data_IF_499938668888
#
_entry.id   IF_499938668888
#
_cell.length_a   1.000
_cell.length_b   1.000
_cell.length_c   1.000
_cell.angle_alpha   90.00
_cell.angle_beta   90.00
_cell.angle_gamma   90.00
#
_symmetry.space_group_name_H-M   'P 1'
#
loop_
_entity.id
_entity.type
_entity.pdbx_description
1 polymer ?
#
# COMPACT_ATOMS: atom_id res chain seq x y z
N UNK A 1 19.80 -10.52 18.66
CA UNK A 1 19.29 -9.72 19.40
C UNK A 1 17.24 -9.79 19.27
N UNK A 2 17.13 -9.44 17.78
CA UNK A 2 15.57 -8.94 17.81
C UNK A 2 14.65 -10.90 18.42
N UNK A 3 14.87 -11.85 17.99
CA UNK A 3 14.39 -13.02 18.56
C UNK A 3 14.96 -13.12 19.78
N UNK A 4 15.59 -12.60 20.20
CA UNK A 4 16.16 -12.79 22.13
C UNK A 4 14.68 -11.78 22.77
N UNK A 5 14.63 -10.27 22.40
CA UNK A 5 13.67 -9.30 22.59
C UNK A 5 12.16 -9.84 22.45
N UNK A 6 12.07 -10.47 20.70
CA UNK A 6 10.71 -11.16 21.18
C UNK A 6 9.98 -12.23 21.88
N UNK A 7 11.25 -13.15 22.20
CA UNK A 7 10.73 -14.29 23.46
C UNK A 7 11.16 -14.33 24.55
N UNK A 8 11.15 -12.63 25.13
CA UNK A 8 11.07 -12.15 26.14
C UNK A 8 10.10 -11.05 26.35
N UNK A 9 9.22 -11.59 24.90
CA UNK A 9 7.58 -10.50 25.04
C UNK A 9 8.06 -8.81 25.31
N UNK A 10 9.24 -8.13 24.97
CA UNK A 10 9.36 -7.10 25.02
C UNK A 10 9.35 -6.33 23.79
N UNK A 11 8.44 -6.66 23.16
CA UNK A 11 8.24 -5.61 21.42
C UNK A 11 8.33 -4.35 20.88
N UNK A 12 8.27 -3.85 22.75
CA UNK A 12 8.65 -2.05 23.11
C UNK A 12 10.01 -2.05 23.15
N UNK A 13 10.60 -2.69 23.05
CA UNK A 13 12.11 -2.70 22.91
C UNK A 13 13.06 -3.34 21.78
N UNK A 14 12.06 -3.80 20.71
CA UNK A 14 12.62 -3.91 19.43
C UNK A 14 13.60 -2.76 18.44
N UNK A 15 14.48 -2.86 18.45
CA UNK A 15 14.72 -1.38 17.55
C UNK A 15 14.57 -1.80 16.13
N UNK A 16 14.78 -3.14 15.66
CA UNK A 16 14.40 -3.45 14.02
C UNK A 16 13.55 -4.90 13.63
N UNK A 17 12.87 -4.75 12.88
CA UNK A 17 11.88 -6.13 12.38
C UNK A 17 11.17 -6.45 11.48
N UNK A 18 11.96 -7.32 10.88
CA UNK A 18 11.58 -7.62 9.75
C UNK A 18 9.99 -8.33 9.60
N UNK A 19 8.76 -7.09 8.73
CA UNK A 19 7.56 -7.14 8.81
C UNK A 19 7.16 -8.09 7.52
N UNK A 20 7.12 -9.50 7.88
CA UNK A 20 6.73 -10.46 7.01
C UNK A 20 5.56 -11.44 7.48
N UNK A 21 4.35 -10.87 7.59
CA UNK A 21 3.26 -11.36 7.96
C UNK A 21 2.49 -12.07 7.29
N UNK A 22 1.29 -12.62 7.86
CA UNK A 22 0.46 -13.67 6.87
C UNK A 22 0.00 -13.72 5.53
N UNK A 23 0.59 -12.51 5.17
CA UNK A 23 0.16 -11.62 3.67
C UNK A 23 -1.69 -11.66 3.79
N UNK A 24 -2.37 -11.79 4.68
CA UNK A 24 -4.01 -11.71 4.60
C UNK A 24 -3.66 -10.62 4.42
N UNK A 25 -4.88 -9.79 5.02
CA UNK A 25 -5.43 -8.14 5.13
C UNK A 25 -4.27 -7.20 5.61
N UNK A 26 -3.84 -6.72 4.51
CA UNK A 26 -2.89 -5.73 5.10
C UNK A 26 -2.91 -4.48 6.37
N UNK A 27 -3.93 -4.42 6.28
CA UNK A 27 -4.40 -3.51 7.51
C UNK A 27 -5.07 -4.60 8.80
N UNK A 28 -4.61 -6.11 8.77
CA UNK A 28 -5.06 -6.44 10.07
C UNK A 28 -3.74 -6.24 11.30
N UNK A 29 -4.57 -6.65 12.21
CA UNK A 29 -3.49 -6.11 13.62
C UNK A 29 -1.93 -6.96 13.48
N UNK A 30 -1.67 -7.80 12.70
CA UNK A 30 0.27 -7.97 12.58
C UNK A 30 0.56 -6.73 11.98
N UNK A 31 0.13 -6.11 11.21
CA UNK A 31 0.74 -5.08 9.91
C UNK A 31 0.48 -3.58 11.37
N UNK A 32 -0.53 -3.43 11.91
CA UNK A 32 -1.20 -1.96 13.14
C UNK A 32 -0.58 -1.96 13.84
N UNK A 33 -0.37 -3.11 14.53
CA UNK A 33 0.21 -3.18 16.08
C UNK A 33 1.69 -3.70 15.96
N UNK A 34 2.42 -3.97 15.26
CA UNK A 34 3.69 -4.02 15.28
C UNK A 34 4.62 -3.02 15.89
N UNK A 35 5.37 -3.65 16.84
CA UNK A 35 6.31 -2.58 18.03
C UNK A 35 7.71 -2.24 17.47
N UNK A 36 8.34 -2.59 16.48
CA UNK A 36 9.50 -1.91 16.28
C UNK A 36 9.79 -0.41 16.16
N UNK A 37 10.63 0.40 16.24
CA UNK A 37 11.24 1.24 15.72
C UNK A 37 11.28 1.60 14.35
N UNK A 38 12.43 0.52 13.58
CA UNK A 38 12.14 0.47 12.53
C UNK A 38 11.95 -0.66 11.76
N UNK A 39 11.32 -0.79 10.67
CA UNK A 39 10.84 -2.05 9.69
C UNK A 39 12.12 -2.34 8.40
N UNK A 40 13.11 -3.29 8.75
CA UNK A 40 14.50 -2.84 7.57
C UNK A 40 13.48 -4.37 6.62
N UNK A 41 12.68 -4.69 6.61
CA UNK A 41 11.54 -5.35 5.68
C UNK A 41 10.34 -5.39 5.66
N UNK A 42 9.54 -5.35 4.77
CA UNK A 42 8.47 -5.73 4.35
C UNK A 42 8.23 -6.14 2.53
N UNK A 43 7.12 -6.84 2.59
CA UNK A 43 6.85 -7.09 1.01
C UNK A 43 5.28 -7.42 1.12
N UNK A 44 4.67 -7.13 -0.53
CA UNK A 44 3.58 -7.69 -0.47
C UNK A 44 3.60 -7.80 -2.27
N UNK A 45 3.23 -9.13 -2.59
CA UNK A 45 3.03 -9.40 -4.25
C UNK A 45 2.25 -8.57 -4.86
N UNK A 46 2.67 -8.44 -6.13
CA UNK A 46 1.62 -8.27 -7.53
C UNK A 46 2.64 -8.91 -8.69
N UNK A 47 1.01 -9.39 -9.29
CA UNK A 47 1.39 -9.78 -10.53
C UNK A 47 1.91 -8.64 -11.68
N UNK A 48 2.90 -9.39 -12.46
CA UNK A 48 3.40 -8.21 -13.70
C UNK A 48 2.09 -8.00 -14.46
N UNK A 49 2.50 -6.97 -15.24
CA UNK A 49 1.72 -6.62 -16.30
C UNK A 49 1.13 -7.81 -17.32
N UNK A 50 0.31 -7.71 -17.75
CA UNK A 50 -0.52 -9.01 -19.21
C UNK A 50 0.61 -8.42 -20.66
N UNK A 51 1.13 -8.03 -20.34
CA UNK A 51 2.10 -7.01 -21.96
C UNK A 51 3.64 -7.93 -21.16
N UNK A 52 3.97 -7.60 -20.00
CA UNK A 52 5.50 -8.08 -19.15
C UNK A 52 5.24 -9.94 -19.42
N UNK A 53 3.98 -10.33 -18.90
CA UNK A 53 3.59 -11.84 -18.81
C UNK A 53 4.01 -12.24 -19.92
N UNK A 54 3.31 -11.83 -21.38
CA UNK A 54 3.48 -12.21 -22.84
C UNK A 54 4.87 -12.65 -23.25
N UNK A 55 5.59 -11.85 -22.66
CA UNK A 55 7.33 -11.50 -23.18
C UNK A 55 7.85 -13.17 -22.60
N UNK A 56 7.35 -14.01 -21.18
CA UNK A 56 7.91 -15.19 -20.93
C UNK A 56 7.30 -16.42 -20.03
N UNK A 57 5.62 -16.14 -20.48
CA UNK A 57 4.92 -17.07 -20.45
C UNK A 57 4.24 -17.22 -21.92
N UNK A 58 4.34 -18.71 -22.50
CA UNK A 58 3.82 -18.69 -23.75
C UNK A 58 2.65 -19.07 -24.28
N UNK A 59 2.06 -18.30 -24.95
CA UNK A 59 0.05 -17.64 -25.10
C UNK A 59 -0.54 -18.63 -24.98
N UNK A 60 -0.48 -19.95 -25.10
CA UNK A 60 -0.96 -20.80 -25.05
C UNK A 60 -1.44 -21.46 -22.91
N UNK A 61 -0.39 -21.05 -22.59
CA UNK A 61 -0.35 -20.99 -21.14
C UNK A 61 -0.58 -19.26 -20.22
N UNK A 62 -0.33 -18.58 -20.72
CA UNK A 62 -0.90 -17.33 -20.27
C UNK A 62 -2.32 -16.79 -19.37
N UNK A 63 -2.90 -17.77 -19.51
CA UNK A 63 -4.30 -18.30 -18.54
C UNK A 63 -4.81 -19.01 -18.55
N UNK A 64 -5.38 -20.06 -17.99
CA UNK A 64 -5.29 -19.15 -16.30
C UNK A 64 -3.92 -19.73 -15.56
N UNK A 65 -3.51 -19.41 -14.43
CA UNK A 65 -2.23 -19.10 -13.66
C UNK A 65 -2.38 -20.64 -13.00
N UNK A 66 -3.84 -21.57 -12.74
CA UNK A 66 -3.37 -22.75 -11.99
C UNK A 66 -3.21 -24.07 -12.65
N UNK A 67 -2.80 -24.62 -12.11
CA UNK A 67 -2.17 -26.19 -12.66
C UNK A 67 -1.39 -25.54 -13.84
N UNK A 68 -0.52 -24.69 -13.80
CA UNK A 68 0.23 -23.86 -14.93
C UNK A 68 2.03 -23.86 -14.70
N UNK A 69 2.40 -24.51 -15.15
CA UNK A 69 3.87 -25.02 -14.98
C UNK A 69 4.33 -23.95 -15.01
N UNK A 70 4.33 -22.83 -16.28
CA UNK A 70 4.88 -21.65 -16.38
C UNK A 70 4.94 -20.65 -15.59
N UNK A 71 3.74 -20.75 -14.92
CA UNK A 71 3.47 -19.27 -13.67
C UNK A 71 4.24 -19.98 -12.31
N UNK A 72 4.33 -21.21 -12.14
CA UNK A 72 5.06 -21.83 -11.34
C UNK A 72 6.44 -21.48 -11.28
N UNK A 73 7.06 -21.96 -12.91
CA UNK A 73 8.36 -21.82 -12.85
C UNK A 73 9.13 -20.08 -12.35
N UNK A 74 8.05 -19.48 -12.91
CA UNK A 74 8.69 -17.66 -12.47
C UNK A 74 8.10 -17.55 -11.53
N UNK A 75 7.61 -17.63 -10.01
CA UNK A 75 7.21 -17.66 -9.05
C UNK A 75 8.45 -17.46 -8.40
N UNK A 76 8.52 -16.36 -7.47
CA UNK A 76 9.66 -15.92 -6.76
C UNK A 76 10.32 -16.45 -5.53
N UNK A 77 9.69 -17.59 -5.23
CA UNK A 77 9.57 -18.55 -4.12
C UNK A 77 8.89 -19.72 -4.03
N UNK A 78 9.46 -20.93 -4.44
CA UNK A 78 9.26 -22.13 -4.31
C UNK A 78 9.69 -22.99 -3.01
N UNK A 79 8.65 -22.56 -1.97
CA UNK A 79 8.57 -23.43 -0.43
C UNK A 79 7.59 -24.84 -0.77
N UNK A 80 7.72 -25.74 -0.52
CA UNK A 80 6.72 -27.40 -0.13
C UNK A 80 5.37 -26.86 -0.87
N UNK A 81 5.70 -26.95 -2.29
CA UNK A 81 4.36 -26.68 -3.11
C UNK A 81 3.52 -25.58 -2.76
N UNK A 82 4.17 -24.24 -1.98
CA UNK A 82 3.40 -23.01 -2.23
C UNK A 82 3.99 -21.95 -2.76
N UNK A 83 3.23 -22.04 -4.25
CA UNK A 83 3.65 -21.23 -5.27
C UNK A 83 3.45 -20.08 -4.58
N UNK A 84 4.29 -18.65 -4.84
CA UNK A 84 4.12 -17.54 -4.57
C UNK A 84 2.86 -16.63 -5.58
N UNK A 85 2.56 -17.43 -6.68
CA UNK A 85 1.26 -17.72 -7.46
C UNK A 85 0.03 -17.75 -6.55
N UNK A 86 -0.16 -19.03 -5.86
CA UNK A 86 -1.17 -18.28 -4.60
C UNK A 86 -0.80 -17.88 -4.12
N UNK A 87 -0.56 -17.07 -3.45
CA UNK A 87 -0.09 -15.84 -2.58
C UNK A 87 -0.65 -14.25 -2.95
N UNK A 88 -0.56 -14.31 -4.94
CA UNK A 88 -1.52 -13.10 -4.80
C UNK A 88 -2.82 -13.60 -5.31
N UNK A 89 -3.24 -14.93 -5.75
CA UNK A 89 -4.60 -15.50 -5.40
C UNK A 89 -5.51 -15.04 -3.84
N UNK A 90 -4.62 -15.32 -2.40
CA UNK A 90 -4.98 -14.87 -1.53
C UNK A 90 -4.85 -13.95 -1.27
N UNK A 91 -4.09 -13.08 -1.65
CA UNK A 91 -4.34 -11.34 -1.33
C UNK A 91 -5.33 -10.60 -2.01
N UNK A 92 -5.76 -11.46 -3.65
CA UNK A 92 -6.80 -10.74 -4.19
C UNK A 92 -8.24 -10.74 -3.64
N UNK A 93 -8.61 -12.59 -3.31
CA UNK A 93 -9.68 -13.11 -2.32
C UNK A 93 -9.81 -12.07 -1.23
N UNK A 94 -8.71 -11.74 -0.12
CA UNK A 94 -8.67 -10.79 0.78
C UNK A 94 -9.58 -9.79 0.49
N UNK A 95 -8.90 -8.97 -0.50
CA UNK A 95 -9.39 -7.80 -0.66
C UNK A 95 -10.59 -7.90 -1.18
N UNK A 96 -10.99 -8.45 -2.32
CA UNK A 96 -12.10 -8.88 -3.06
C UNK A 96 -13.34 -9.25 -3.47
N UNK A 97 -12.85 -10.92 -2.13
CA UNK A 97 -13.78 -11.54 -2.36
C UNK A 97 -13.75 -13.00 -3.36
N UNK A 98 -13.19 -12.64 -4.16
CA UNK A 98 -13.25 -13.48 -5.31
C UNK A 98 -12.26 -13.47 -6.35
N UNK A 99 -11.72 -14.05 -6.74
CA UNK A 99 -10.87 -14.11 -7.65
C UNK A 99 -11.24 -13.88 -9.17
N UNK A 100 -10.68 -12.85 -9.78
CA UNK A 100 -11.18 -13.33 -11.65
C UNK A 100 -10.48 -14.05 -12.53
N UNK A 101 -11.43 -14.06 -13.43
CA UNK A 101 -11.97 -15.26 -14.30
C UNK A 101 -10.92 -14.86 -15.14
N UNK A 102 -10.28 -13.85 -15.51
CA UNK A 102 -9.23 -13.61 -16.84
C UNK A 102 -8.65 -12.74 -16.33
N UNK A 103 -7.35 -12.98 -17.36
CA UNK A 103 -6.37 -11.75 -16.97
C UNK A 103 -6.16 -10.75 -16.85
N UNK A 104 -6.47 -9.78 -17.10
CA UNK A 104 -6.78 -7.92 -17.26
C UNK A 104 -7.01 -7.64 -15.79
N UNK A 105 -8.55 -8.56 -15.77
CA UNK A 105 -8.56 -8.05 -14.13
C UNK A 105 -8.16 -8.95 -12.91
N UNK A 106 -7.71 -10.12 -13.76
CA UNK A 106 -6.49 -10.67 -12.24
C UNK A 106 -5.27 -9.98 -12.21
N UNK A 107 -4.67 -9.09 -13.21
CA UNK A 107 -3.21 -8.24 -13.14
C UNK A 107 -3.75 -6.83 -12.44
N UNK A 108 -5.05 -6.52 -12.50
CA UNK A 108 -5.00 -5.01 -11.71
C UNK A 108 -5.28 -5.52 -10.79
N UNK A 109 -6.29 -6.87 -10.39
CA UNK A 109 -6.28 -6.80 -8.93
C UNK A 109 -5.41 -7.40 -8.20
N UNK A 110 -4.67 -7.98 -8.71
CA UNK A 110 -3.22 -8.23 -7.58
C UNK A 110 -2.35 -6.92 -7.58
N UNK A 111 -2.26 -6.31 -8.69
CA UNK A 111 -1.63 -4.98 -8.12
C UNK A 111 -2.31 -4.01 -7.91
N UNK A 112 -3.20 -4.01 -7.26
CA UNK A 112 -3.84 -2.75 -6.34
C UNK A 112 -3.72 -3.85 -4.93
N UNK A 113 -3.93 -4.66 -5.03
CA UNK A 113 -3.74 -5.18 -3.54
C UNK A 113 -2.42 -5.18 -3.09
N UNK A 114 -1.54 -5.49 -4.16
CA UNK A 114 -0.02 -5.15 -3.91
C UNK A 114 -0.06 -3.24 -3.73
N UNK A 115 -0.37 -2.70 -4.05
CA UNK A 115 0.07 -0.95 -4.26
C UNK A 115 -0.86 -0.10 -3.01
N UNK A 116 -2.08 -0.77 -2.45
CA UNK A 116 -2.79 -0.18 -1.17
C UNK A 116 -2.08 -1.11 0.11
N UNK A 117 -1.19 -2.08 -0.25
CA UNK A 117 -0.60 -2.69 1.01
C UNK A 117 0.42 -1.77 1.16
N UNK A 118 1.05 -1.58 -0.15
CA UNK A 118 2.90 -0.91 0.32
C UNK A 118 2.65 0.22 0.74
N UNK A 119 1.79 1.02 0.07
CA UNK A 119 1.18 2.38 0.66
C UNK A 119 0.52 2.24 2.47
N UNK A 120 -0.02 1.63 2.46
CA UNK A 120 -0.32 1.49 4.01
C UNK A 120 0.82 1.41 4.73
N UNK A 121 1.77 0.36 4.57
CA UNK A 121 2.74 -0.10 5.34
C UNK A 121 3.50 1.59 5.63
N UNK A 122 3.86 1.99 4.57
CA UNK A 122 4.81 3.21 4.28
C UNK A 122 3.53 4.57 5.74
N UNK A 123 2.53 4.34 5.17
CA UNK A 123 1.80 5.35 5.67
C UNK A 123 1.76 5.16 6.96
N UNK A 124 0.99 4.39 7.53
CA UNK A 124 1.23 3.39 8.87
C UNK A 124 2.76 3.58 9.66
N UNK A 125 3.32 3.79 9.53
CA UNK A 125 4.79 4.15 9.81
C UNK A 125 5.12 5.55 10.08
N UNK A 126 4.70 6.37 8.77
CA UNK A 126 5.05 7.60 9.24
C UNK A 126 3.92 8.15 10.10
N UNK A 127 2.59 8.09 10.19
CA UNK A 127 1.60 8.20 10.97
C UNK A 127 2.06 8.45 12.00
N UNK A 128 2.83 7.44 12.99
CA UNK A 128 3.30 6.88 14.37
C UNK A 128 4.37 7.52 14.20
N UNK A 129 5.09 9.14 13.56
CA UNK A 129 6.27 9.68 13.93
C UNK A 129 6.08 10.27 15.37
N UNK A 130 7.29 10.51 16.37
CA UNK A 130 8.11 10.03 16.00
C UNK A 130 8.68 8.44 16.40
N UNK A 131 7.56 8.09 17.20
CA UNK A 131 8.00 6.42 17.32
C UNK A 131 8.73 5.73 16.54
N UNK A 132 8.13 5.73 15.03
CA UNK A 132 8.40 4.77 14.34
C UNK A 132 9.65 5.88 13.44
N UNK A 133 10.60 4.93 12.99
CA UNK A 133 12.06 5.94 12.39
C UNK A 133 12.26 5.63 10.97
N UNK A 134 11.68 4.88 10.81
CA UNK A 134 11.48 4.34 9.27
C UNK A 134 10.61 2.59 8.66
N UNK A 135 10.93 2.74 7.17
CA UNK A 135 10.43 1.47 6.72
C UNK A 135 11.33 1.12 4.90
N UNK A 136 11.54 -0.07 5.28
CA UNK A 136 12.38 -0.22 3.91
C UNK A 136 11.09 -1.43 3.19
N UNK A 137 10.99 -1.33 2.37
CA UNK A 137 10.02 -2.27 1.28
C UNK A 137 10.95 -3.20 0.46
N UNK A 138 10.58 -4.53 0.34
CA UNK A 138 10.89 -5.29 -0.43
C UNK A 138 10.04 -5.53 -1.66
N UNK A 139 10.45 -4.78 -2.92
CA UNK A 139 12.11 -4.48 -3.53
C UNK A 139 11.29 -3.55 -4.66
N UNK A 140 12.62 -2.81 -5.31
CA UNK A 140 12.10 -1.70 -6.39
C UNK A 140 12.28 -2.61 -7.72
N UNK A 141 13.10 -3.52 -8.24
CA UNK A 141 12.93 -4.19 -9.44
C UNK A 141 13.48 -5.86 -9.20
N UNK A 142 12.69 -6.43 -10.63
CA UNK A 142 13.12 -7.95 -10.51
C UNK A 142 14.34 -8.08 -10.90
N UNK A 143 15.32 -9.26 -10.61
CA UNK A 143 16.08 -9.59 -10.64
C UNK A 143 16.18 -10.40 -12.19
N UNK A 144 14.88 -11.18 -12.74
CA UNK A 144 15.07 -11.92 -13.62
C UNK A 144 12.95 -11.79 -13.79
N UNK A 145 12.23 -12.04 -14.99
CA UNK A 145 10.83 -12.59 -15.25
C UNK A 145 10.86 -13.78 -13.96
N UNK A 146 9.75 -12.78 -13.34
CA UNK A 146 8.93 -13.77 -12.57
C UNK A 146 7.76 -12.50 -12.20
N UNK A 147 6.83 -12.74 -10.81
CA UNK A 147 5.93 -12.82 -10.46
C UNK A 147 6.36 -12.66 -8.80
N UNK A 148 6.53 -11.00 -8.01
CA UNK A 148 7.47 -11.10 -7.10
C UNK A 148 6.59 -9.82 -6.18
N UNK A 149 7.92 -9.37 -4.95
CA UNK A 149 7.04 -8.13 -4.45
C UNK A 149 7.30 -6.69 -4.91
N UNK A 150 8.42 -7.01 -6.07
CA UNK A 150 8.81 -6.16 -6.86
C UNK A 150 7.65 -5.14 -7.48
N UNK A 151 8.19 -3.69 -7.45
CA UNK A 151 7.10 -2.96 -8.06
C UNK A 151 7.62 -2.33 -9.63
N UNK A 152 8.51 -2.48 -9.98
CA UNK A 152 8.85 -2.74 -11.44
C UNK A 152 9.47 -3.94 -11.92
N UNK A 153 9.30 -4.62 -13.07
CA UNK A 153 9.41 -5.80 -13.08
C UNK A 153 10.27 -5.75 -13.97
N UNK A 154 11.12 -7.30 -14.00
CA UNK A 154 11.99 -7.60 -15.03
C UNK A 154 12.48 -6.91 -16.73
N UNK A 155 10.99 -5.45 -17.20
CA UNK A 155 11.10 -5.51 -18.66
C UNK A 155 10.99 -4.07 -18.29
N UNK A 156 11.07 -3.83 -16.88
CA UNK A 156 11.17 -2.22 -16.74
C UNK A 156 9.83 -1.61 -16.51
N UNK A 157 8.52 -2.32 -16.79
CA UNK A 157 7.11 -1.80 -16.59
C UNK A 157 7.03 -1.70 -14.72
N UNK A 158 6.57 -0.38 -14.67
CA UNK A 158 6.12 0.02 -13.59
C UNK A 158 4.89 -0.71 -13.18
N UNK A 159 4.75 -1.24 -12.47
CA UNK A 159 3.23 -2.05 -11.63
C UNK A 159 2.86 -0.96 -10.65
N UNK A 160 1.15 -0.79 -10.51
CA UNK A 160 0.81 0.02 -9.95
C UNK A 160 1.04 0.51 -8.61
N UNK A 161 1.48 -0.28 -7.72
CA UNK A 161 2.37 0.51 -6.50
C UNK A 161 3.22 1.15 -6.93
N UNK A 162 4.30 1.72 -7.72
CA UNK A 162 5.04 2.26 -8.21
C UNK A 162 5.33 3.80 -7.64
N UNK A 163 3.53 4.10 -8.54
CA UNK A 163 2.84 5.47 -8.25
C UNK A 163 2.46 5.72 -6.39
N UNK A 164 1.52 4.72 -6.37
CA UNK A 164 1.29 4.83 -4.54
C UNK A 164 2.31 4.83 -3.74
N UNK A 165 3.73 4.40 -3.78
CA UNK A 165 4.48 4.34 -2.97
C UNK A 165 5.03 5.67 -3.38
N UNK A 166 5.45 6.35 -4.56
CA UNK A 166 6.22 7.31 -4.72
C UNK A 166 5.12 8.40 -4.30
N UNK A 167 3.90 8.09 -3.97
CA UNK A 167 2.92 9.38 -3.57
C UNK A 167 3.50 9.34 -1.88
N UNK A 168 3.27 8.05 -1.31
CA UNK A 168 3.21 7.91 0.12
C UNK A 168 4.95 8.36 0.38
N UNK A 169 5.97 8.15 -0.01
CA UNK A 169 7.06 8.85 0.55
C UNK A 169 7.32 10.10 -0.20
N UNK A 170 6.67 11.14 -0.31
CA UNK A 170 6.72 12.46 -0.93
C UNK A 170 7.37 13.16 0.65
N UNK A 171 8.54 13.89 0.26
CA UNK A 171 9.00 14.50 1.97
C UNK A 171 8.16 15.04 2.14
N UNK A 172 7.39 15.94 1.75
CA UNK A 172 6.08 16.36 2.38
C UNK A 172 4.71 15.54 1.86
N UNK A 173 3.85 14.96 3.26
CA UNK A 173 2.53 14.18 2.71
C UNK A 173 1.30 14.30 3.53
N UNK A 174 0.02 14.30 2.65
CA UNK A 174 -0.66 14.16 3.75
C UNK A 174 -1.77 13.27 3.77
N UNK A 175 -1.57 12.13 4.90
CA UNK A 175 -2.36 11.31 5.19
C UNK A 175 -3.37 11.03 5.71
N UNK A 176 -4.43 9.94 5.96
CA UNK A 176 -5.39 9.39 6.40
C UNK A 176 -4.88 8.32 7.15
N UNK A 177 -5.07 8.61 8.90
CA UNK A 177 -4.58 7.10 9.51
C UNK A 177 -6.12 6.43 9.79
N UNK A 178 -5.65 5.27 10.53
CA UNK A 178 -6.15 4.48 11.35
C UNK A 178 -7.56 5.17 11.95
N UNK A 179 -8.87 4.86 11.90
CA UNK A 179 -10.18 5.06 12.31
C UNK A 179 -10.03 4.99 14.50
N UNK A 180 -10.15 6.20 14.69
CA UNK A 180 -10.19 6.31 16.13
C UNK A 180 -11.54 6.92 16.49
N UNK A 181 -11.79 6.31 17.42
CA UNK A 181 -13.37 7.12 17.93
C UNK A 181 -14.34 7.26 17.03
N UNK A 182 -14.90 6.83 15.48
CA UNK A 182 -15.78 6.93 14.64
C UNK A 182 -15.44 8.42 13.78
N UNK A 183 -13.33 8.56 14.09
CA UNK A 183 -13.51 9.63 12.81
C UNK A 183 -12.06 9.08 12.62
N UNK A 184 -11.74 9.93 11.30
CA UNK A 184 -10.32 9.52 10.60
C UNK A 184 -9.33 10.52 10.89
N UNK A 185 -8.42 10.53 11.48
CA UNK A 185 -7.77 11.54 11.11
C UNK A 185 -6.77 11.78 10.10
N UNK A 186 -6.65 13.17 9.26
CA UNK A 186 -6.38 13.72 8.32
C UNK A 186 -4.60 14.24 8.82
N UNK A 187 -3.69 13.80 8.54
CA UNK A 187 -2.31 13.74 9.54
C UNK A 187 -1.35 14.52 8.33
N UNK A 188 -0.89 15.45 8.57
CA UNK A 188 0.64 15.69 7.81
C UNK A 188 1.68 15.67 8.11
N UNK A 189 2.43 15.09 7.47
CA UNK A 189 4.17 15.15 7.68
C UNK A 189 4.94 15.76 6.76
N UNK A 190 5.86 16.49 7.44
CA UNK A 190 6.91 16.88 6.81
C UNK A 190 8.59 16.38 7.32
N UNK A 191 8.69 15.69 6.58
CA UNK A 191 10.51 15.13 6.31
C UNK A 191 11.58 15.89 6.18
N UNK A 192 11.14 17.32 5.52
CA UNK A 192 11.99 18.11 5.50
C UNK A 192 12.72 18.84 6.51
N UNK A 193 14.17 19.58 5.93
CA UNK A 193 14.43 20.23 6.96
C UNK A 193 14.31 21.65 7.56
N UNK A 194 13.30 21.84 6.56
CA UNK A 194 12.32 23.53 6.76
C UNK A 194 11.11 22.85 6.93
N UNK A 195 10.44 24.45 7.70
CA UNK A 195 9.29 24.56 8.15
C UNK A 195 8.14 24.61 6.81
N UNK A 196 7.28 24.14 6.75
CA UNK A 196 6.21 24.02 5.66
C UNK A 196 4.86 24.98 5.93
N UNK A 197 4.37 25.59 4.92
CA UNK A 197 3.17 25.93 5.52
C UNK A 197 2.47 25.90 3.57
N UNK A 198 1.22 25.61 4.02
CA UNK A 198 0.49 25.15 2.97
C UNK A 198 -1.09 25.13 3.53
N UNK A 199 -2.12 24.83 2.18
CA UNK A 199 -3.67 24.91 1.81
C UNK A 199 -3.82 22.69 1.94
N UNK A 200 -4.44 21.91 2.64
CA UNK A 200 -5.05 20.86 2.27
C UNK A 200 -6.44 20.61 2.10
N UNK A 201 -6.78 19.83 0.88
CA UNK A 201 -8.42 19.74 0.64
C UNK A 201 -8.39 18.19 0.71
N UNK A 202 -9.37 17.69 1.37
CA UNK A 202 -10.02 16.31 1.27
C UNK A 202 -11.27 16.32 0.38
N UNK A 203 -11.78 16.01 -0.15
CA UNK A 203 -12.67 15.07 -0.81
C UNK A 203 -13.42 13.85 -0.90
N UNK A 204 -14.54 13.75 -0.79
CA UNK A 204 -15.05 12.22 -1.43
C UNK A 204 -14.94 11.65 -2.44
N UNK A 205 -15.14 10.75 -2.86
CA UNK A 205 -14.54 10.46 -4.20
C UNK A 205 -15.71 10.83 -5.87
N UNK A 206 -16.65 11.99 -5.35
CA UNK A 206 -17.09 12.51 -6.29
C UNK A 206 -16.56 14.41 -6.23
N UNK A 207 -15.61 14.36 -5.88
CA UNK A 207 -14.88 15.97 -5.69
C UNK A 207 -15.76 16.54 -4.60
N UNK A 208 -16.37 16.26 -3.63
CA UNK A 208 -17.32 16.84 -2.65
C UNK A 208 -16.35 17.48 -1.61
N UNK A 209 -15.71 18.74 -1.06
CA UNK A 209 -14.75 19.15 -0.29
C UNK A 209 -15.48 18.86 1.28
N UNK A 210 -14.91 17.75 2.17
CA UNK A 210 -14.95 17.64 2.86
C UNK A 210 -14.11 18.56 4.10
N UNK A 211 -13.18 18.96 3.94
CA UNK A 211 -12.72 20.13 4.58
C UNK A 211 -11.72 20.84 3.88
N UNK A 212 -11.17 22.34 4.09
CA UNK A 212 -9.92 22.97 3.61
C UNK A 212 -9.69 23.33 4.63
N UNK A 213 -8.06 23.35 4.87
CA UNK A 213 -7.52 24.26 5.93
C UNK A 213 -6.08 24.72 5.47
N UNK A 214 -5.69 25.88 5.97
CA UNK A 214 -4.09 26.19 5.85
C UNK A 214 -3.72 25.25 6.71
N UNK A 215 -1.96 25.19 6.84
CA UNK A 215 -1.62 24.37 7.76
C UNK A 215 0.05 24.96 7.89
N UNK A 216 0.64 25.25 9.09
CA UNK A 216 1.78 25.31 9.26
C UNK A 216 2.51 23.94 9.99
N UNK A 217 3.71 23.57 9.23
CA UNK A 217 4.55 22.43 10.15
C UNK A 217 6.22 22.84 10.70
N UNK A 218 6.44 22.14 11.67
CA UNK A 218 7.95 22.61 11.76
C UNK A 218 8.98 21.41 10.69
N UNK A 219 10.05 22.04 10.87
CA UNK A 219 10.93 20.62 9.93
C UNK A 219 10.90 19.80 10.90
N UNK A 220 10.93 18.18 10.23
CA UNK A 220 10.87 17.12 10.55
C UNK A 220 9.70 17.08 11.69
N UNK A 221 8.71 17.92 11.16
CA UNK A 221 6.98 17.32 12.04
C UNK A 221 6.35 17.06 11.63
N UNK A 222 4.90 16.35 12.40
CA UNK A 222 3.97 16.27 11.69
C UNK A 222 2.92 16.85 12.76
N UNK A 223 1.36 16.69 12.33
CA UNK A 223 0.04 17.44 12.96
C UNK A 223 -0.64 16.77 11.91
N UNK A 224 -1.83 16.90 13.67
CA UNK A 224 -3.11 16.00 12.90
C UNK A 224 -3.98 16.79 12.43
N UNK A 225 -4.20 17.62 11.37
CA UNK A 225 -5.12 18.64 10.62
C UNK A 225 -6.42 18.51 11.42
N UNK A 226 -7.28 17.89 10.52
CA UNK A 226 -8.33 17.41 10.93
C UNK A 226 -9.25 16.00 10.97
N UNK A 227 -10.45 16.08 11.89
CA UNK A 227 -11.00 14.55 12.26
C UNK A 227 -12.02 14.52 11.48
N UNK A 228 -11.78 13.61 9.99
CA UNK A 228 -13.59 13.03 9.44
C UNK A 228 -14.04 12.40 9.78
N UNK A 229 -15.62 12.31 10.42
CA UNK A 229 -16.65 11.68 10.87
C UNK A 229 -16.32 10.46 9.78
N UNK A 230 -16.38 9.30 10.34
CA UNK A 230 -16.49 8.34 9.44
C UNK A 230 -17.67 6.68 10.21
N UNK A 231 -17.85 6.38 9.34
CA UNK A 231 -18.56 4.37 10.37
C UNK A 231 -17.60 3.46 10.05
N UNK A 232 -17.68 2.60 10.57
CA UNK A 232 -16.71 1.19 10.48
C UNK A 232 -17.33 0.59 9.00
N UNK A 233 -18.62 0.53 8.70
CA UNK A 233 -19.58 0.37 7.96
C UNK A 233 -18.98 0.76 6.44
N UNK A 234 -18.41 2.27 6.78
CA UNK A 234 -18.49 2.91 5.24
C UNK A 234 -17.06 1.76 4.42
N UNK A 235 -17.54 2.00 2.86
CA UNK A 235 -16.66 1.64 2.12
C UNK A 235 -16.81 2.95 1.15
N UNK A 236 -15.86 3.80 1.39
CA UNK A 236 -15.91 4.98 0.96
C UNK A 236 -14.00 5.45 0.15
N UNK A 237 -14.07 6.12 -0.71
CA UNK A 237 -12.50 6.70 -1.64
C UNK A 237 -12.42 8.16 -0.67
N UNK A 238 -11.41 8.79 -0.24
CA UNK A 238 -11.20 9.60 -0.03
C UNK A 238 -9.87 10.25 -0.58
N UNK A 239 -10.05 11.79 -1.75
CA UNK A 239 -9.02 12.22 -2.44
C UNK A 239 -8.80 13.40 -1.59
N UNK A 240 -7.31 13.37 -1.30
CA UNK A 240 -6.25 14.67 -0.39
C UNK A 240 -5.27 15.26 -1.60
N UNK A 241 -5.60 17.07 -1.43
CA UNK A 241 -4.91 17.57 -2.34
C UNK A 241 -4.04 18.32 -1.08
N UNK A 242 -3.01 18.75 -1.76
CA UNK A 242 -2.19 20.17 -1.04
C UNK A 242 -1.41 20.98 -1.69
N UNK A 243 -1.27 22.20 -1.60
CA UNK A 243 -0.46 22.56 -1.96
C UNK A 243 0.68 23.55 -0.98
N UNK A 244 1.93 23.74 -1.09
CA UNK A 244 3.21 24.61 -0.13
C UNK A 244 3.55 25.37 -1.27
N UNK A 245 4.27 25.98 -0.65
CA UNK A 245 5.86 26.99 -1.32
C UNK A 245 6.52 25.87 -1.87
N UNK A 246 6.56 24.67 -2.16
CA UNK A 246 7.70 23.93 -2.79
C UNK A 246 6.76 22.98 -3.58
N UNK A 247 5.51 22.98 -4.05
CA UNK A 247 4.76 22.40 -5.29
C UNK A 247 3.57 22.10 -4.74
N UNK A 248 3.05 21.34 -5.27
CA UNK A 248 1.80 20.32 -5.25
C UNK A 248 1.69 19.09 -4.80
N UNK A 249 0.80 18.24 -4.18
CA UNK A 249 0.91 16.76 -4.30
C UNK A 249 -0.46 16.71 -3.79
N UNK A 250 -0.79 14.86 -4.44
CA UNK A 250 -1.58 14.14 -4.33
C UNK A 250 -1.65 12.86 -3.30
N UNK A 251 -2.96 12.59 -2.50
CA UNK A 251 -2.77 10.89 -1.96
C UNK A 251 -4.60 10.84 -2.38
N UNK A 252 -4.42 9.57 -1.97
CA UNK A 252 -5.79 9.14 -1.84
C UNK A 252 -5.90 7.98 -0.32
N UNK A 253 -7.45 7.76 0.38
CA UNK A 253 -7.43 6.46 1.29
C UNK A 253 -8.36 6.52 0.96
N UNK A 254 -8.49 4.75 1.27
CA UNK A 254 -9.51 3.48 0.80
C UNK A 254 -10.38 3.61 2.41
N UNK A 255 -11.32 4.26 2.71
CA UNK A 255 -11.89 2.99 4.13
C UNK A 255 -12.41 1.86 4.40
N UNK A 256 -12.57 1.07 5.24
CA UNK A 256 -13.73 -0.14 5.12
C UNK A 256 -13.04 -1.01 5.21
N UNK A 257 -13.88 -2.20 5.71
CA UNK A 257 -13.26 -3.66 5.43
C UNK A 257 -13.52 -3.88 4.05
N UNK A 258 -12.58 -5.24 3.61
CA UNK A 258 -12.85 -5.97 2.81
C UNK A 258 -13.90 -7.69 3.23
N UNK A 259 -14.26 -7.78 1.91
CA UNK A 259 -14.09 -7.84 0.84
C UNK A 259 -14.54 -5.81 -0.13
N UNK A 260 -13.73 -5.47 -0.55
CA UNK A 260 -14.74 -4.74 -2.11
C UNK A 260 -15.03 -5.08 -2.90
N UNK A 261 -16.07 -4.34 -3.75
CA UNK A 261 -16.26 -4.59 -4.95
C UNK A 261 -14.67 -4.23 -5.93
N UNK A 262 -14.49 -5.16 -6.99
CA UNK A 262 -13.71 -4.79 -8.08
C UNK A 262 -13.87 -3.70 -9.15
N UNK A 263 -14.77 -3.66 -9.40
CA UNK A 263 -15.76 -2.78 -10.60
C UNK A 263 -15.78 -1.54 -9.80
N UNK A 264 -15.97 -1.03 -8.15
CA UNK A 264 -15.86 -0.07 -7.42
C UNK A 264 -14.76 0.30 -7.64
N UNK A 265 -14.12 -0.59 -6.84
CA UNK A 265 -12.33 0.05 -7.40
C UNK A 265 -11.62 0.17 -8.60
N UNK A 266 -12.03 -0.11 -9.40
CA UNK A 266 -11.90 0.52 -10.92
C UNK A 266 -12.62 1.80 -11.22
N UNK A 267 -13.43 1.87 -10.72
CA UNK A 267 -13.86 3.36 -10.76
C UNK A 267 -13.09 4.54 -10.10
N UNK A 268 -12.52 3.80 -8.54
CA UNK A 268 -11.89 4.69 -8.08
C UNK A 268 -10.69 5.04 -8.68
N UNK A 269 -10.26 4.29 -8.84
CA UNK A 269 -8.45 4.21 -9.96
C UNK A 269 -8.72 5.13 -10.94
N UNK A 270 -9.81 5.42 -11.54
CA UNK A 270 -9.96 6.36 -12.32
C UNK A 270 -9.70 7.66 -12.02
N UNK A 271 -10.70 7.87 -11.19
CA UNK A 271 -10.28 9.05 -9.79
C UNK A 271 -9.40 9.75 -9.05
N UNK A 272 -8.64 8.27 -9.03
CA UNK A 272 -7.18 8.54 -8.15
C UNK A 272 -6.07 9.06 -9.38
N UNK A 273 -6.48 8.59 -10.18
CA UNK A 273 -5.53 9.08 -11.57
C UNK A 273 -5.54 9.96 -12.22
N UNK A 274 -7.00 10.28 -12.44
CA UNK A 274 -7.47 12.02 -12.45
C UNK A 274 -7.04 13.05 -11.82
N UNK A 275 -6.79 12.33 -10.03
CA UNK A 275 -6.73 13.63 -9.48
C UNK A 275 -5.63 13.96 -9.14
#
# INVERSE_FOLDING_TARGET
ICDQLAAAQRDDLLPEFHLWGPRDYFKSSFYTTAKAHFFSETGYHGCPSKKSLEKFISPEKLWPYTNNIEWNLHSSDQRDNDYRVLLMEKQIRQLFGEVPDNLDDYTFASQVSQAEAKKFFIENVRTQKPVKSGILWWNLLDGWPQMSDAVVDWYFEKKLAYDYIKRAQAPFCVMIGAMESWHLPVIAVNDTLNPLSGEVRVCDENGVPLFEREFILPADGFSVLERIPAMYSDKALFLIEWRTQNGRGTNHFVTGAPPFSLKQYQDWYEKITAF
#
